data_IF_179350593487
#
_entry.id   IF_179350593487
#
_cell.length_a   1.000
_cell.length_b   1.000
_cell.length_c   1.000
_cell.angle_alpha   90.00
_cell.angle_beta   90.00
_cell.angle_gamma   90.00
#
_symmetry.space_group_name_H-M   'P 1'
#
loop_
_entity.id
_entity.type
_entity.pdbx_description
1 polymer ?
#
# COMPACT_ATOMS: atom_id res chain seq x y z
N UNK A 1 1.12 18.40 -2.50
CA UNK A 1 1.32 17.15 -1.58
C UNK A 1 0.16 16.45 -1.55
N UNK A 2 -0.87 17.18 -1.61
CA UNK A 2 -2.67 16.49 -1.25
C UNK A 2 -2.79 15.43 -2.34
N UNK A 3 -2.05 15.98 -3.38
CA UNK A 3 -2.78 15.51 -4.72
C UNK A 3 -2.12 14.16 -5.32
N UNK A 4 -1.29 13.76 -4.58
CA UNK A 4 -1.03 12.10 -4.74
C UNK A 4 -2.08 10.97 -4.38
N UNK A 5 -2.62 10.47 -4.93
CA UNK A 5 -3.63 9.24 -4.32
C UNK A 5 -3.33 8.35 -3.61
N UNK A 6 -3.93 7.82 -2.50
CA UNK A 6 -3.11 6.74 -1.76
C UNK A 6 -2.78 4.85 -2.65
N UNK A 7 -1.78 4.55 -2.27
CA UNK A 7 -1.39 3.19 -3.10
C UNK A 7 -0.71 3.92 -4.65
N UNK A 8 -0.47 5.11 -4.66
CA UNK A 8 0.44 5.74 -6.02
C UNK A 8 1.40 5.47 -5.94
N UNK A 9 2.74 5.48 -5.16
CA UNK A 9 4.10 4.99 -5.15
C UNK A 9 4.20 3.42 -5.16
N UNK A 10 3.21 2.77 -4.82
CA UNK A 10 3.04 1.43 -4.71
C UNK A 10 2.88 0.65 -5.89
N UNK A 11 1.72 1.65 -6.72
CA UNK A 11 0.89 1.13 -8.01
C UNK A 11 1.99 1.31 -9.31
N UNK A 12 3.19 2.53 -8.85
CA UNK A 12 4.24 2.89 -10.06
C UNK A 12 4.70 1.77 -9.90
N UNK A 13 5.56 0.83 -9.12
CA UNK A 13 5.73 -0.08 -8.91
C UNK A 13 5.27 -1.26 -9.91
N UNK A 14 3.96 -1.09 -9.75
CA UNK A 14 3.46 -2.55 -10.59
C UNK A 14 3.28 -2.09 -11.91
N UNK A 15 3.26 -1.09 -12.35
CA UNK A 15 3.74 -0.61 -13.81
C UNK A 15 5.08 -0.95 -14.12
N UNK A 16 5.83 -0.13 -13.38
CA UNK A 16 7.30 -0.57 -13.70
C UNK A 16 7.48 -1.95 -13.83
N UNK A 17 6.94 -3.17 -12.99
CA UNK A 17 7.25 -4.42 -13.50
C UNK A 17 6.29 -5.53 -14.41
N UNK A 18 5.11 -4.41 -15.12
CA UNK A 18 4.15 -4.82 -16.07
C UNK A 18 4.67 -4.42 -17.32
N UNK A 19 5.91 -3.09 -17.33
CA UNK A 19 6.51 -2.12 -18.75
C UNK A 19 7.57 -3.17 -19.27
N UNK A 20 8.36 -3.71 -18.36
CA UNK A 20 9.20 -5.02 -18.55
C UNK A 20 9.04 -6.11 -18.65
N UNK A 21 7.85 -6.26 -18.31
CA UNK A 21 7.13 -7.75 -19.14
C UNK A 21 6.89 -7.21 -20.79
N UNK A 22 7.24 -9.25 -20.94
CA UNK A 22 6.49 -9.08 -22.66
C UNK A 22 4.86 -8.85 -22.91
N UNK A 23 4.50 -8.14 -23.40
CA UNK A 23 3.04 -7.88 -23.65
C UNK A 23 2.24 -8.63 -24.04
N UNK A 24 0.87 -9.14 -23.78
CA UNK A 24 0.22 -9.93 -24.39
C UNK A 24 -0.63 -10.13 -25.78
N UNK A 25 -0.05 -10.95 -25.86
CA UNK A 25 -1.07 -11.46 -27.54
C UNK A 25 -1.88 -10.79 -27.60
N UNK A 26 -3.03 -10.62 -28.70
CA UNK A 26 -4.50 -10.53 -28.89
C UNK A 26 -5.57 -11.95 -28.51
N UNK A 27 -4.66 -12.81 -28.56
CA UNK A 27 -5.11 -14.22 -28.31
C UNK A 27 -5.23 -14.41 -26.49
N UNK A 28 -4.12 -13.95 -26.05
CA UNK A 28 -3.79 -14.40 -24.58
C UNK A 28 -4.74 -13.02 -23.63
N UNK A 29 -4.88 -11.78 -24.40
CA UNK A 29 -6.37 -11.06 -23.82
C UNK A 29 -8.13 -11.71 -24.10
N UNK A 30 -8.17 -12.40 -25.50
CA UNK A 30 -9.04 -12.89 -25.34
C UNK A 30 -9.25 -13.78 -24.24
N UNK A 31 -8.55 -14.57 -23.95
CA UNK A 31 -8.46 -15.88 -22.90
C UNK A 31 -8.11 -15.16 -21.15
N UNK A 32 -8.61 -14.04 -21.20
CA UNK A 32 -8.24 -12.94 -19.91
C UNK A 32 -6.98 -14.10 -19.00
N UNK A 33 -5.87 -14.02 -20.04
CA UNK A 33 -4.57 -14.07 -19.40
C UNK A 33 -4.05 -12.87 -18.46
N UNK A 34 -3.56 -13.03 -17.04
CA UNK A 34 -3.54 -12.02 -16.09
C UNK A 34 -2.65 -11.22 -16.76
N UNK A 35 -2.90 -10.07 -16.89
CA UNK A 35 -1.56 -8.70 -17.13
C UNK A 35 -1.07 -8.23 -16.37
N UNK A 36 -0.68 -9.04 -15.23
CA UNK A 36 0.61 -8.30 -14.28
C UNK A 36 1.38 -9.87 -14.60
N UNK A 37 2.73 -9.56 -14.29
CA UNK A 37 3.57 -10.33 -14.06
C UNK A 37 3.62 -10.90 -12.72
N UNK A 38 3.92 -12.51 -12.15
CA UNK A 38 3.66 -13.19 -10.73
C UNK A 38 4.43 -11.96 -9.36
N UNK A 39 5.43 -11.10 -9.40
CA UNK A 39 6.09 -10.38 -8.73
C UNK A 39 5.34 -9.13 -8.77
N UNK A 40 4.69 -8.62 -9.52
CA UNK A 40 3.73 -7.21 -9.60
C UNK A 40 2.58 -7.69 -7.93
N UNK A 41 1.84 -8.59 -8.58
CA UNK A 41 0.88 -9.08 -8.02
C UNK A 41 1.08 -9.06 -5.85
N UNK A 42 2.31 -8.98 -5.06
CA UNK A 42 1.88 -8.56 -4.17
C UNK A 42 2.11 -7.23 -3.66
N UNK A 43 2.74 -6.29 -4.72
CA UNK A 43 2.63 -4.86 -5.25
C UNK A 43 1.63 -4.13 -5.34
N UNK A 44 0.87 -4.93 -6.38
CA UNK A 44 -0.47 -4.80 -6.90
C UNK A 44 -1.88 -5.05 -5.49
N UNK A 45 -1.63 -6.01 -5.10
CA UNK A 45 -2.19 -6.09 -3.26
C UNK A 45 -2.08 -5.02 -2.50
N UNK A 46 -0.74 -4.34 -2.27
CA UNK A 46 -0.06 -3.72 -1.47
C UNK A 46 -0.79 -2.13 -1.56
N UNK A 47 -0.99 -1.67 -3.13
CA UNK A 47 -1.57 -0.33 -3.73
C UNK A 47 -2.97 -0.97 -3.48
N UNK A 48 -4.07 -1.82 -3.66
CA UNK A 48 -5.95 -2.12 -3.09
C UNK A 48 -5.35 -1.98 -1.63
N UNK A 49 -4.60 -1.97 -0.49
CA UNK A 49 -4.87 -1.77 0.85
C UNK A 49 -4.59 -0.54 1.10
N UNK A 50 -3.73 -0.43 0.37
CA UNK A 50 -3.49 1.63 0.73
C UNK A 50 -4.74 2.59 0.03
N UNK A 51 -5.62 2.28 -0.94
CA UNK A 51 -6.65 2.87 -1.58
C UNK A 51 -7.96 2.76 -0.29
N UNK A 52 -7.76 1.51 -0.04
CA UNK A 52 -8.90 1.07 1.02
C UNK A 52 -8.65 1.82 2.51
N UNK A 53 -7.67 2.18 2.75
CA UNK A 53 -7.62 3.26 3.94
C UNK A 53 -7.80 4.32 4.03
N UNK A 54 -6.73 4.89 2.39
CA UNK A 54 -7.04 6.27 2.22
C UNK A 54 -8.65 6.29 1.83
N UNK A 55 -9.33 5.67 1.60
CA UNK A 55 -10.54 5.52 1.44
C UNK A 55 -11.13 5.91 3.22
N UNK A 56 -10.83 5.10 3.71
CA UNK A 56 -11.38 5.28 5.34
C UNK A 56 -11.06 6.61 5.98
N UNK A 57 -9.82 7.33 5.59
CA UNK A 57 -8.85 8.25 5.99
C UNK A 57 -9.95 9.81 5.75
N UNK A 58 -10.54 9.64 4.11
CA UNK A 58 -11.30 10.44 4.17
C UNK A 58 -12.52 10.87 4.95
N UNK A 59 -13.34 9.96 5.88
CA UNK A 59 -14.48 9.69 6.95
C UNK A 59 -13.54 10.93 8.26
N UNK A 60 -12.37 10.90 8.19
CA UNK A 60 -12.15 11.36 9.12
C UNK A 60 -12.89 12.95 9.51
N UNK A 61 -12.98 13.58 10.67
CA UNK A 61 -13.75 14.84 11.20
C UNK A 61 -13.31 16.06 10.73
N UNK A 62 -13.59 17.02 10.72
CA UNK A 62 -12.98 18.46 10.43
C UNK A 62 -11.61 18.68 11.08
N UNK A 63 -10.76 19.66 10.48
CA UNK A 63 -9.96 19.60 11.46
C UNK A 63 -8.56 18.33 11.13
N UNK A 64 -9.19 17.68 10.65
CA UNK A 64 -8.02 16.46 10.06
C UNK A 64 -7.52 16.49 8.70
N UNK A 65 -6.64 15.82 8.12
CA UNK A 65 -5.84 16.23 6.56
C UNK A 65 -4.70 14.86 6.63
N UNK A 66 -5.43 13.81 5.64
CA UNK A 66 -4.23 12.98 5.18
C UNK A 66 -3.92 13.09 4.16
N UNK A 67 -2.57 12.92 3.71
CA UNK A 67 -1.44 13.16 2.75
C UNK A 67 -1.01 11.83 2.26
N UNK A 68 -1.12 11.24 0.99
CA UNK A 68 -0.65 10.23 1.05
C UNK A 68 0.90 10.11 -0.21
N UNK A 69 1.33 8.60 -0.06
CA UNK A 69 2.54 8.29 -0.64
C UNK A 69 3.66 9.48 -0.70
N UNK A 70 3.70 10.19 0.75
CA UNK A 70 4.53 11.20 1.05
C UNK A 70 6.43 10.70 0.72
N UNK A 71 6.83 11.43 -0.25
CA UNK A 71 8.41 11.11 -0.01
C UNK A 71 8.89 11.32 1.38
N UNK A 72 9.80 10.59 1.79
CA UNK A 72 10.65 11.30 2.43
C UNK A 72 12.53 10.17 2.84
N UNK A 73 13.17 11.61 2.93
CA UNK A 73 14.68 11.49 2.28
C UNK A 73 14.76 11.62 0.85
N UNK A 74 16.34 11.44 0.36
CA UNK A 74 16.43 12.03 -0.63
C UNK A 74 16.34 10.17 -1.53
N UNK A 75 15.47 9.14 -0.96
CA UNK A 75 15.53 8.11 -1.68
C UNK A 75 14.51 7.28 -2.19
N UNK A 76 13.88 6.38 -2.71
CA UNK A 76 12.69 5.69 -2.99
C UNK A 76 11.53 5.63 -1.63
N UNK A 77 12.21 5.97 -0.48
CA UNK A 77 11.77 5.47 0.68
C UNK A 77 10.14 6.35 0.39
N UNK A 78 8.89 5.93 0.82
CA UNK A 78 7.77 6.71 1.25
C UNK A 78 6.87 5.94 2.70
N UNK A 79 5.96 6.98 3.05
CA UNK A 79 5.51 7.24 3.76
C UNK A 79 4.24 6.75 2.91
N UNK A 80 3.08 5.98 3.52
CA UNK A 80 1.25 5.31 2.97
C UNK A 80 0.63 6.58 2.77
N UNK A 81 0.24 6.75 4.09
CA UNK A 81 -0.02 8.24 4.81
C UNK A 81 0.44 8.89 6.15
N UNK A 82 0.62 10.48 6.06
CA UNK A 82 0.66 11.23 7.18
C UNK A 82 -0.80 11.69 7.32
N UNK A 83 -1.12 11.25 8.13
CA UNK A 83 -2.29 11.88 8.93
C UNK A 83 -2.31 13.12 10.30
N UNK A 84 -2.71 14.34 9.64
CA UNK A 84 -2.61 15.57 10.51
C UNK A 84 -4.10 16.19 10.92
N UNK A 85 -3.71 16.41 12.15
CA UNK A 85 -5.33 16.94 12.77
C UNK A 85 -4.91 17.76 14.26
N UNK A 86 -5.79 17.97 15.20
CA UNK A 86 -6.12 18.69 16.36
C UNK A 86 -5.21 17.46 17.47
N UNK A 87 -5.05 16.23 17.44
CA UNK A 87 -4.44 15.37 17.94
C UNK A 87 -3.18 14.84 17.81
N UNK A 88 -2.74 15.70 17.01
CA UNK A 88 -1.27 15.51 16.06
C UNK A 88 -1.00 14.97 14.76
N UNK A 89 -0.13 14.38 14.71
CA UNK A 89 0.60 13.89 13.38
C UNK A 89 1.05 12.01 13.62
N UNK A 90 0.47 11.97 12.71
CA UNK A 90 0.29 10.40 12.84
C UNK A 90 0.90 9.50 11.19
N UNK A 91 1.78 9.03 11.30
CA UNK A 91 2.21 7.88 10.09
C UNK A 91 1.19 6.57 10.04
N UNK A 92 0.99 6.30 9.22
CA UNK A 92 0.06 5.26 8.98
C UNK A 92 0.44 3.92 8.00
N UNK A 93 0.84 3.01 8.37
CA UNK A 93 1.76 2.34 7.15
C UNK A 93 0.48 0.70 6.77
N UNK A 94 0.23 0.43 5.77
CA UNK A 94 -0.57 -0.34 5.15
C UNK A 94 -0.03 -1.36 5.09
N UNK A 95 -0.76 -2.78 5.50
CA UNK A 95 -0.10 -4.37 4.95
C UNK A 95 -1.22 -4.87 4.96
N UNK A 96 -1.53 -5.11 3.55
CA UNK A 96 -2.53 -5.97 3.34
C UNK A 96 -2.45 -7.46 3.08
N UNK A 97 -3.37 -7.87 3.70
CA UNK A 97 -3.23 -9.76 3.77
C UNK A 97 -4.67 -10.30 3.63
N UNK A 98 -4.62 -10.46 2.73
CA UNK A 98 -6.05 -11.29 1.71
C UNK A 98 -6.83 -12.29 2.17
N UNK A 99 -7.24 -12.51 3.11
CA UNK A 99 -7.82 -13.90 3.41
C UNK A 99 -7.27 -14.54 4.84
N UNK A 100 -6.03 -13.57 5.27
CA UNK A 100 -4.99 -14.28 6.87
C UNK A 100 -5.93 -13.49 8.07
N UNK A 101 -5.68 -14.62 8.88
CA UNK A 101 -5.75 -14.24 10.49
C UNK A 101 -4.53 -13.00 11.06
N UNK A 102 -5.21 -12.24 11.20
CA UNK A 102 -3.82 -11.23 11.62
C UNK A 102 -4.51 -10.87 13.07
N UNK A 103 -2.90 -11.33 14.09
CA UNK A 103 -3.05 -11.33 15.95
C UNK A 103 -2.40 -9.98 15.91
N UNK A 104 -3.04 -8.88 16.53
CA UNK A 104 -2.04 -8.13 17.01
C UNK A 104 -1.60 -7.87 18.36
N UNK A 105 -0.68 -7.44 18.87
CA UNK A 105 -0.21 -7.64 20.32
C UNK A 105 0.70 -6.33 20.24
N UNK A 106 1.04 -6.23 21.90
CA UNK A 106 1.57 -4.41 22.29
C UNK A 106 2.89 -4.21 20.98
N UNK A 107 3.99 -5.76 21.05
CA UNK A 107 4.80 -5.28 20.77
C UNK A 107 4.81 -6.43 18.83
N UNK A 108 4.13 -6.97 18.54
CA UNK A 108 4.43 -8.03 17.39
C UNK A 108 2.85 -7.37 17.21
N UNK A 109 3.13 -8.46 15.49
CA UNK A 109 1.74 -8.88 14.91
C UNK A 109 2.50 -9.82 13.76
N UNK A 110 1.30 -11.20 13.84
CA UNK A 110 1.29 -12.06 13.76
C UNK A 110 0.43 -12.02 12.22
N UNK A 111 0.45 -13.24 11.24
CA UNK A 111 0.01 -13.92 10.33
C UNK A 111 -0.22 -14.64 10.43
N UNK A 112 -1.25 -15.50 10.06
CA UNK A 112 -1.41 -16.57 9.66
C UNK A 112 -0.34 -17.62 10.93
N UNK A 113 -0.11 -17.49 11.90
CA UNK A 113 0.52 -18.25 13.26
C UNK A 113 2.00 -17.60 12.83
N UNK A 114 2.45 -16.47 12.07
CA UNK A 114 3.82 -16.48 12.02
C UNK A 114 4.40 -15.12 12.30
N UNK A 115 4.99 -14.39 13.27
CA UNK A 115 5.20 -13.78 13.35
C UNK A 115 6.14 -12.47 12.39
N UNK A 116 5.29 -11.71 12.12
CA UNK A 116 6.38 -10.19 10.83
C UNK A 116 6.80 -9.00 11.92
N UNK A 117 7.59 -9.23 11.01
CA UNK A 117 8.39 -7.80 11.28
C UNK A 117 8.27 -6.15 11.56
N UNK A 118 6.65 -6.09 11.05
CA UNK A 118 6.56 -4.70 10.66
C UNK A 118 6.76 -3.54 11.73
N UNK A 119 6.66 -3.69 13.13
CA UNK A 119 7.01 -2.87 14.35
C UNK A 119 8.63 -2.32 13.92
N UNK A 120 9.05 -3.37 14.12
CA UNK A 120 10.80 -3.37 13.98
C UNK A 120 11.32 -2.13 12.34
N UNK A 121 10.35 -2.76 11.23
CA UNK A 121 10.82 -1.84 10.02
C UNK A 121 10.02 -0.45 10.53
N UNK A 122 9.71 -0.06 11.46
CA UNK A 122 8.58 0.94 11.38
C UNK A 122 8.66 2.18 12.10
N UNK A 123 10.01 1.95 13.09
CA UNK A 123 11.09 2.57 14.24
C UNK A 123 12.04 3.69 13.29
#
# INVERSE_FOLDING_TARGET
MRDRAPGAAVMEQVVRLQEASPRRSPLARAFGVDPLPQDAHPWFSGALGEREVGAALTRLPHGWSAFHAVPVGSGEADVDHLVVGPGGVFVVNTKHHRGAQVTVYQRAIWVNGVKQPYLRNSD
#
